data_IF_854255406497
#
_entry.id   IF_854255406497
#
_cell.length_a   1.000
_cell.length_b   1.000
_cell.length_c   1.000
_cell.angle_alpha   90.00
_cell.angle_beta   90.00
_cell.angle_gamma   90.00
#
_symmetry.space_group_name_H-M   'P 1'
#
loop_
_entity.id
_entity.type
_entity.pdbx_description
1 polymer ?
#
# COMPACT_ATOMS: atom_id res chain seq x y z
N UNK A 1 12.09 -18.96 0.39
CA UNK A 1 12.90 -19.61 0.06
C UNK A 1 13.92 -19.73 1.54
N UNK A 2 14.74 -20.11 1.09
CA UNK A 2 15.57 -20.75 2.58
C UNK A 2 17.25 -20.68 2.59
N UNK A 3 17.78 -19.65 3.29
CA UNK A 3 18.97 -19.16 3.72
C UNK A 3 20.01 -19.99 4.58
N UNK A 4 21.19 -20.86 4.27
CA UNK A 4 21.59 -21.38 5.56
C UNK A 4 23.10 -20.34 5.58
N UNK A 5 22.90 -20.04 6.68
CA UNK A 5 24.04 -19.25 7.17
C UNK A 5 23.94 -17.71 6.79
N UNK A 6 24.52 -16.33 6.92
CA UNK A 6 24.66 -14.91 6.32
C UNK A 6 23.46 -14.67 5.22
N UNK A 7 22.45 -13.83 5.96
CA UNK A 7 21.88 -13.29 4.96
C UNK A 7 22.53 -11.60 4.41
N UNK A 8 22.67 -11.45 3.25
CA UNK A 8 23.28 -10.23 3.42
C UNK A 8 22.60 -9.50 2.31
N UNK A 9 22.18 -8.15 2.20
CA UNK A 9 21.85 -7.02 0.68
C UNK A 9 22.80 -5.76 1.55
N UNK A 10 23.47 -5.69 0.63
CA UNK A 10 24.18 -3.90 0.41
C UNK A 10 23.19 -3.21 -0.09
N UNK A 11 23.88 -1.82 -0.12
CA UNK A 11 23.42 -0.42 -1.07
C UNK A 11 23.56 -0.92 -2.65
N UNK A 12 22.78 -0.78 -2.98
CA UNK A 12 22.43 -0.93 -4.16
C UNK A 12 21.74 -2.37 -4.60
N UNK A 13 21.62 -3.40 -3.79
CA UNK A 13 20.94 -4.48 -3.56
C UNK A 13 19.38 -4.41 -3.72
N UNK A 14 18.48 -5.26 -4.35
CA UNK A 14 17.00 -5.00 -4.69
C UNK A 14 16.94 -6.22 -4.34
N UNK A 15 15.73 -6.55 -2.94
CA UNK A 15 14.90 -7.48 -2.60
C UNK A 15 13.68 -7.06 -2.77
N UNK A 16 13.60 -7.62 -3.93
CA UNK A 16 12.20 -7.73 -4.53
C UNK A 16 10.92 -8.68 -3.86
N UNK A 17 9.31 -8.51 -3.57
CA UNK A 17 8.68 -9.25 -2.66
C UNK A 17 7.50 -9.29 -3.22
N UNK A 18 6.68 -10.31 -3.89
CA UNK A 18 5.42 -10.22 -4.02
C UNK A 18 4.43 -10.77 -3.23
N UNK A 19 3.64 -10.22 -3.30
CA UNK A 19 2.64 -10.97 -2.21
C UNK A 19 0.94 -10.63 -2.59
N UNK A 20 -0.20 -11.50 -2.01
CA UNK A 20 -1.42 -10.97 -2.41
C UNK A 20 -2.17 -10.49 -1.09
N UNK A 21 -3.60 -10.29 -1.45
CA UNK A 21 -4.27 -9.64 -0.53
C UNK A 21 -4.81 -10.59 0.64
N UNK A 22 -4.26 -11.91 0.80
CA UNK A 22 -4.50 -12.60 1.88
C UNK A 22 -2.94 -12.39 3.05
N UNK A 23 -2.80 -12.26 4.13
CA UNK A 23 -2.71 -12.00 4.82
C UNK A 23 -1.38 -12.65 5.62
N UNK A 24 0.02 -12.55 5.59
CA UNK A 24 0.98 -13.29 5.02
C UNK A 24 1.39 -14.33 4.40
N UNK A 25 0.60 -14.25 3.15
CA UNK A 25 0.63 -14.47 2.11
C UNK A 25 1.38 -13.72 0.58
N UNK A 26 2.98 -13.83 1.22
CA UNK A 26 3.84 -13.29 0.06
C UNK A 26 5.20 -14.23 -0.06
N UNK A 27 6.07 -13.85 -0.78
CA UNK A 27 7.08 -14.38 -1.01
C UNK A 27 8.02 -13.90 0.70
N UNK A 28 8.99 -14.93 0.78
CA UNK A 28 9.50 -15.11 2.21
C UNK A 28 10.68 -15.60 1.82
N UNK A 29 11.53 -15.25 2.78
CA UNK A 29 13.03 -15.37 3.05
C UNK A 29 13.12 -16.04 4.43
N UNK A 30 13.61 -17.23 4.41
CA UNK A 30 14.01 -18.16 5.60
C UNK A 30 15.20 -18.40 6.42
N UNK A 31 16.32 -17.13 7.30
CA UNK A 31 17.40 -17.47 7.62
C UNK A 31 17.57 -18.36 8.64
N UNK A 32 18.82 -19.33 8.14
CA UNK A 32 19.10 -20.01 9.41
C UNK A 32 20.40 -20.14 9.80
N UNK A 33 20.92 -20.11 10.87
CA UNK A 33 22.06 -20.08 11.56
C UNK A 33 23.04 -19.13 10.85
N UNK A 34 22.53 -18.09 10.99
CA UNK A 34 23.02 -16.90 10.20
C UNK A 34 22.68 -15.42 10.75
N UNK A 35 23.26 -14.59 10.39
CA UNK A 35 22.99 -13.27 10.54
C UNK A 35 22.39 -12.22 9.54
N UNK A 36 21.12 -11.54 9.73
CA UNK A 36 20.23 -10.84 8.33
C UNK A 36 20.96 -9.42 8.43
N UNK A 37 21.76 -8.81 7.38
CA UNK A 37 22.02 -7.17 6.85
C UNK A 37 21.48 -7.02 6.09
N UNK A 38 20.07 -5.99 5.84
CA UNK A 38 19.75 -5.27 4.88
C UNK A 38 20.27 -3.87 4.54
N UNK A 39 21.48 -3.33 5.06
CA UNK A 39 21.61 -2.01 5.84
C UNK A 39 21.84 -1.25 3.84
N UNK A 40 20.63 -0.34 3.65
CA UNK A 40 20.77 0.86 2.62
C UNK A 40 20.06 -0.39 1.15
N UNK A 41 19.78 -1.67 1.14
CA UNK A 41 19.24 -1.75 0.18
C UNK A 41 17.58 -1.31 -0.10
N UNK A 42 17.80 -1.68 -1.45
CA UNK A 42 15.97 -1.38 -1.75
C UNK A 42 14.93 -2.40 -1.25
N UNK A 43 13.94 -2.32 -0.69
CA UNK A 43 12.97 -3.26 -0.90
C UNK A 43 11.22 -2.66 -1.77
N UNK A 44 11.53 -3.69 -2.83
CA UNK A 44 10.47 -3.16 -3.50
C UNK A 44 9.31 -4.50 -3.71
N UNK A 45 8.01 -3.75 -3.08
CA UNK A 45 7.02 -4.95 -3.35
C UNK A 45 6.29 -4.45 -4.53
N UNK A 46 6.23 -6.22 -5.04
CA UNK A 46 5.17 -6.37 -6.15
C UNK A 46 4.04 -6.80 -5.57
N UNK A 47 2.61 -5.85 -5.23
CA UNK A 47 1.64 -6.21 -4.72
C UNK A 47 0.31 -7.11 -6.16
N UNK A 48 -0.16 -8.19 -5.89
CA UNK A 48 -0.71 -8.91 -7.19
C UNK A 48 -2.08 -7.83 -6.49
N UNK A 49 -3.14 -7.73 -7.35
CA UNK A 49 -4.62 -6.79 -7.00
C UNK A 49 -5.29 -7.92 -6.73
N UNK A 50 -6.03 -7.08 -5.86
CA UNK A 50 -6.99 -8.31 -4.69
C UNK A 50 -7.53 -6.91 -3.74
N UNK A 51 -8.62 -7.64 -2.65
CA UNK A 51 -9.04 -7.07 -1.77
C UNK A 51 -7.82 -6.69 -0.59
N UNK A 52 -7.41 -6.22 -0.46
CA UNK A 52 -6.61 -6.01 0.98
C UNK A 52 -6.88 -5.22 1.69
N UNK A 53 -7.18 -5.95 3.30
CA UNK A 53 -7.69 -4.88 4.12
C UNK A 53 -6.74 -3.32 4.41
N UNK A 54 -7.44 -2.22 4.90
CA UNK A 54 -6.69 -1.03 5.23
C UNK A 54 -5.27 -1.10 5.60
N UNK A 55 -5.02 -2.35 6.33
CA UNK A 55 -3.91 -2.90 7.13
C UNK A 55 -3.51 -4.51 6.89
N UNK A 56 -2.16 -4.49 6.12
CA UNK A 56 -2.20 -6.01 5.82
C UNK A 56 -0.72 -6.44 6.50
N UNK A 57 -0.64 -6.95 7.07
CA UNK A 57 0.89 -7.61 7.40
C UNK A 57 1.23 -9.09 6.96
N UNK A 58 2.63 -8.90 6.99
CA UNK A 58 3.26 -10.10 5.72
C UNK A 58 4.62 -9.91 6.03
N UNK A 59 5.55 -11.39 6.98
CA UNK A 59 7.01 -11.47 7.20
C UNK A 59 7.55 -12.22 5.64
N UNK A 60 8.68 -11.16 5.69
CA UNK A 60 9.13 -10.52 4.47
C UNK A 60 10.44 -11.57 4.89
N UNK A 61 11.27 -11.39 5.50
CA UNK A 61 12.27 -11.91 6.30
C UNK A 61 12.05 -12.67 7.56
N UNK A 62 11.97 -14.13 7.67
CA UNK A 62 12.13 -14.98 8.89
C UNK A 62 13.39 -15.20 9.69
N UNK A 63 13.56 -14.69 10.65
CA UNK A 63 15.32 -14.75 11.03
C UNK A 63 15.17 -15.52 12.28
N UNK A 64 16.31 -16.62 12.11
CA UNK A 64 16.38 -17.60 12.90
C UNK A 64 16.58 -17.24 14.37
N UNK A 65 16.63 -17.92 15.15
CA UNK A 65 16.86 -17.64 16.82
C UNK A 65 16.50 -16.44 17.42
N UNK A 66 17.64 -15.52 18.44
CA UNK A 66 17.15 -13.95 18.65
C UNK A 66 18.15 -13.15 18.19
N UNK A 67 19.10 -12.83 16.95
CA UNK A 67 19.75 -12.08 16.88
C UNK A 67 19.27 -11.08 15.86
N UNK A 68 19.08 -10.01 16.22
CA UNK A 68 18.57 -8.39 15.90
C UNK A 68 19.08 -8.44 14.21
N UNK A 69 17.88 -7.93 13.54
CA UNK A 69 18.59 -7.73 11.82
C UNK A 69 19.20 -6.25 11.91
N UNK A 70 20.13 -6.57 11.21
CA UNK A 70 21.73 -5.66 11.23
C UNK A 70 20.60 -4.43 10.05
N UNK A 71 20.89 -3.62 10.36
CA UNK A 71 20.27 -1.93 9.46
C UNK A 71 18.99 -2.29 9.25
N UNK A 72 18.45 -1.40 8.29
CA UNK A 72 17.27 -0.98 7.66
C UNK A 72 17.32 -1.14 6.30
N UNK A 73 16.16 -0.64 5.45
CA UNK A 73 16.22 -0.67 3.98
C UNK A 73 16.72 0.59 3.87
N UNK A 74 17.13 1.40 2.47
CA UNK A 74 17.47 2.36 2.14
C UNK A 74 16.60 3.18 1.67
N UNK A 75 15.33 2.32 1.17
CA UNK A 75 14.35 2.67 0.30
C UNK A 75 13.54 1.68 0.24
N UNK A 76 11.95 2.10 0.41
CA UNK A 76 10.99 1.03 0.27
C UNK A 76 10.09 1.23 -0.65
N UNK A 77 9.38 0.93 -2.07
CA UNK A 77 8.10 0.94 -3.09
C UNK A 77 7.68 0.10 -3.42
N UNK A 78 6.19 0.28 -3.88
CA UNK A 78 5.22 -0.76 -4.21
C UNK A 78 4.64 -0.18 -5.45
N UNK A 79 4.18 -1.36 -6.01
CA UNK A 79 3.14 -0.54 -7.18
C UNK A 79 2.35 0.00 -6.41
N UNK A 80 1.41 -0.05 -5.75
CA UNK A 80 0.10 0.43 -5.29
C UNK A 80 -0.05 1.57 -5.28
N UNK A 81 -0.86 2.75 -5.79
CA UNK A 81 -0.49 4.29 -5.60
C UNK A 81 -1.37 4.57 -4.23
N UNK A 82 -1.89 4.12 -4.09
CA UNK A 82 -2.73 4.18 -2.39
C UNK A 82 -2.12 4.11 -1.13
N UNK A 83 -1.59 3.01 -1.24
CA UNK A 83 -1.07 2.23 -0.12
C UNK A 83 0.44 2.75 0.17
N UNK A 84 1.28 2.72 1.35
CA UNK A 84 2.72 3.10 1.89
C UNK A 84 2.94 1.78 2.26
N UNK A 85 4.01 1.04 2.16
CA UNK A 85 4.56 0.16 3.03
C UNK A 85 5.14 0.38 4.36
N UNK A 86 5.20 0.16 5.16
CA UNK A 86 5.75 0.33 6.37
C UNK A 86 6.62 -1.55 7.20
N UNK A 87 7.86 -0.89 7.30
CA UNK A 87 8.54 -2.17 7.52
C UNK A 87 8.79 -2.21 9.51
N UNK A 88 8.51 -2.88 9.81
CA UNK A 88 9.57 -3.33 10.97
C UNK A 88 10.83 -3.95 10.76
N UNK A 89 11.52 -4.56 11.43
CA UNK A 89 12.84 -4.99 11.49
C UNK A 89 13.13 -5.89 13.04
N UNK A 90 12.05 -5.90 13.86
CA UNK A 90 12.03 -6.56 15.29
C UNK A 90 10.50 -7.26 15.49
N UNK A 91 10.11 -7.20 13.89
CA UNK A 91 8.37 -8.14 14.27
C UNK A 91 8.54 -9.14 14.26
N UNK A 92 7.36 -10.00 14.14
CA UNK A 92 7.35 -11.54 13.97
C UNK A 92 7.08 -12.18 15.53
N UNK A 93 8.42 -13.03 15.60
CA UNK A 93 8.60 -13.26 17.05
C UNK A 93 9.86 -11.99 18.06
N UNK A 94 10.07 -11.44 17.46
CA UNK A 94 10.89 -10.25 17.97
C UNK A 94 12.23 -9.88 16.70
N UNK A 95 12.38 -10.31 16.01
CA UNK A 95 13.70 -9.71 15.15
C UNK A 95 13.64 -10.30 13.42
N UNK A 96 12.11 -10.43 13.18
CA UNK A 96 12.07 -10.28 11.84
C UNK A 96 12.04 -8.85 11.03
N UNK A 97 11.56 -9.47 9.95
CA UNK A 97 11.18 -8.03 9.11
C UNK A 97 9.62 -8.20 8.52
N UNK A 98 8.72 -7.42 9.00
CA UNK A 98 7.79 -7.54 8.55
C UNK A 98 7.00 -5.90 7.91
N UNK A 99 6.68 -6.52 6.93
CA UNK A 99 6.00 -5.46 5.99
C UNK A 99 4.15 -5.41 6.33
N UNK A 100 4.22 -3.92 6.43
CA UNK A 100 2.72 -3.69 6.77
C UNK A 100 2.44 -2.57 5.62
N UNK A 101 1.30 -2.89 4.68
CA UNK A 101 1.09 -1.89 4.22
C UNK A 101 -0.50 -1.56 4.56
N UNK A 102 -0.05 0.22 4.43
CA UNK A 102 -1.52 0.82 4.44
C UNK A 102 -1.76 2.02 4.23
N UNK A 103 -3.08 2.51 3.98
CA UNK A 103 -3.59 3.72 3.23
C UNK A 103 -2.42 4.47 3.46
N UNK A 104 -2.16 5.24 2.46
CA UNK A 104 -1.32 6.51 2.68
C UNK A 104 -1.78 7.88 3.20
N UNK A 105 -1.29 8.22 4.57
CA UNK A 105 -1.36 9.53 4.96
C UNK A 105 -0.87 10.46 4.35
N UNK A 106 -1.41 11.74 4.42
CA UNK A 106 -1.21 13.52 4.18
C UNK A 106 -0.59 13.66 5.48
N UNK A 107 0.66 14.28 5.33
CA UNK A 107 0.96 15.06 6.08
C UNK A 107 0.35 16.13 6.68
N UNK A 108 -0.41 16.69 7.68
CA UNK A 108 -1.29 17.53 8.19
C UNK A 108 0.13 19.27 6.89
N UNK A 109 -0.88 19.77 6.18
CA UNK A 109 0.20 21.09 6.06
C UNK A 109 0.85 21.61 6.64
N UNK A 110 1.78 22.24 6.47
CA UNK A 110 2.67 22.83 7.31
C UNK A 110 2.83 24.09 6.99
N UNK A 111 1.74 24.50 6.57
CA UNK A 111 1.22 25.75 5.80
C UNK A 111 -0.03 26.46 5.60
N UNK A 112 -0.02 27.13 7.24
CA UNK A 112 -0.85 27.66 7.83
C UNK A 112 -2.23 28.61 6.58
N UNK A 113 -3.12 28.25 7.27
CA UNK A 113 -4.75 29.10 6.27
C UNK A 113 -6.15 28.36 7.52
N UNK A 114 -5.65 28.71 8.89
CA UNK A 114 -6.98 28.84 9.57
C UNK A 114 -8.41 28.17 9.45
N UNK A 115 -8.79 28.06 10.88
CA UNK A 115 -10.09 27.79 11.62
C UNK A 115 -11.04 26.51 11.20
N UNK A 116 -11.10 25.41 12.35
CA UNK A 116 -12.04 25.00 12.60
C UNK A 116 -11.77 24.30 14.10
N UNK A 117 -12.18 24.32 15.58
CA UNK A 117 -11.68 23.66 16.28
C UNK A 117 -12.15 22.24 16.35
N UNK A 118 -11.45 21.09 16.52
CA UNK A 118 -11.52 19.51 16.64
C UNK A 118 -10.55 18.86 17.23
N UNK A 119 -10.87 18.43 18.41
CA UNK A 119 -9.84 17.58 19.29
C UNK A 119 -9.52 16.30 18.48
N UNK A 120 -8.66 15.77 18.41
CA UNK A 120 -8.02 14.74 17.72
C UNK A 120 -8.48 14.53 16.17
N UNK A 121 -7.79 14.51 15.10
CA UNK A 121 -7.64 15.02 13.87
C UNK A 121 -6.92 13.27 13.24
N UNK A 122 -8.28 12.61 13.37
CA UNK A 122 -8.54 11.45 12.24
C UNK A 122 -7.44 11.74 11.05
N UNK A 123 -6.72 10.66 10.70
CA UNK A 123 -5.71 11.23 9.62
C UNK A 123 -6.08 11.53 8.28
N UNK A 124 -5.53 12.21 7.74
CA UNK A 124 -6.10 13.14 6.24
C UNK A 124 -5.12 11.70 5.52
N UNK A 125 -6.08 10.76 4.49
CA UNK A 125 -5.28 10.12 3.81
C UNK A 125 -5.69 10.39 2.70
N UNK A 126 -4.57 10.17 1.56
CA UNK A 126 -4.21 10.58 0.00
C UNK A 126 -5.61 10.62 -0.48
N UNK A 127 -6.30 10.99 -0.92
CA UNK A 127 -7.32 10.94 -1.84
C UNK A 127 -7.45 10.26 -3.41
N UNK A 128 -8.30 9.37 -3.88
CA UNK A 128 -7.88 8.51 -4.84
C UNK A 128 -8.13 9.58 -6.36
N UNK A 129 -8.43 10.98 -6.28
CA UNK A 129 -8.55 12.18 -6.97
C UNK A 129 -6.74 12.03 -6.98
N UNK A 130 -5.48 12.27 -6.19
CA UNK A 130 -4.51 12.27 -6.71
C UNK A 130 -3.59 11.90 -7.66
N UNK A 131 -4.34 10.87 -8.21
CA UNK A 131 -3.83 10.26 -9.90
C UNK A 131 -4.50 10.46 -10.76
N UNK A 132 -6.06 10.85 -10.82
CA UNK A 132 -7.05 11.71 -11.68
C UNK A 132 -6.12 12.04 -12.98
N UNK A 133 -6.57 12.06 -13.83
CA UNK A 133 -5.62 12.70 -15.37
C UNK A 133 -7.06 13.88 -15.46
N UNK A 134 -8.11 13.20 -15.63
CA UNK A 134 -9.42 14.21 -15.97
C UNK A 134 -10.78 14.85 -15.04
N UNK A 135 -11.19 15.97 -15.20
CA UNK A 135 -12.26 16.35 -14.35
C UNK A 135 -12.75 14.93 -14.16
N UNK A 136 -13.35 14.60 -14.80
CA UNK A 136 -14.35 13.43 -15.02
C UNK A 136 -13.71 12.29 -13.51
N UNK A 137 -12.63 11.93 -14.39
CA UNK A 137 -12.25 10.93 -13.05
C UNK A 137 -11.98 11.80 -11.56
N UNK A 138 -11.41 12.69 -11.52
CA UNK A 138 -11.38 13.49 -10.09
C UNK A 138 -12.86 13.38 -9.24
N UNK A 139 -13.99 13.45 -10.30
CA UNK A 139 -15.24 13.50 -9.52
C UNK A 139 -15.80 12.10 -9.07
N UNK A 140 -15.21 11.16 -10.13
CA UNK A 140 -15.95 10.12 -9.64
C UNK A 140 -14.95 9.52 -8.52
N UNK A 141 -13.40 9.61 -8.26
CA UNK A 141 -12.65 9.22 -7.65
C UNK A 141 -12.86 10.25 -5.91
N UNK A 142 -13.49 11.18 -6.28
CA UNK A 142 -14.12 11.93 -4.87
C UNK A 142 -15.19 11.33 -4.56
N UNK A 143 -15.88 10.83 -5.39
CA UNK A 143 -17.09 10.35 -4.85
C UNK A 143 -17.02 9.13 -4.01
N UNK A 144 -16.21 7.78 -4.47
CA UNK A 144 -15.47 6.73 -3.98
C UNK A 144 -14.65 6.80 -2.64
N UNK A 145 -14.24 8.69 -2.76
CA UNK A 145 -13.58 8.69 -1.42
C UNK A 145 -14.14 9.01 -0.19
N UNK A 146 -15.97 8.76 -0.59
CA UNK A 146 -16.91 9.19 0.77
C UNK A 146 -17.56 7.70 1.09
N UNK A 147 -16.75 6.81 0.57
CA UNK A 147 -17.46 5.47 0.83
C UNK A 147 -17.05 4.85 2.43
N UNK A 148 -17.89 4.19 2.84
CA UNK A 148 -17.05 3.65 4.23
C UNK A 148 -16.06 3.17 3.76
N UNK A 149 -14.77 2.85 4.93
CA UNK A 149 -13.49 2.25 4.40
C UNK A 149 -13.86 0.61 4.36
N UNK A 150 -14.59 -0.15 4.77
CA UNK A 150 -15.16 -1.38 4.43
C UNK A 150 -15.47 -1.84 3.30
N UNK A 151 -15.87 -0.32 2.32
CA UNK A 151 -16.90 -0.82 1.13
C UNK A 151 -16.35 -1.82 -0.21
N UNK A 152 -16.22 -2.54 -0.56
CA UNK A 152 -15.40 -3.03 -1.42
C UNK A 152 -15.40 -2.36 -2.92
N UNK A 153 -16.19 -1.55 -3.28
CA UNK A 153 -15.67 -0.50 -4.29
C UNK A 153 -14.70 -0.11 -4.07
N UNK A 154 -14.46 0.92 -3.09
CA UNK A 154 -13.58 1.56 -2.13
C UNK A 154 -12.20 0.92 -2.33
N UNK A 155 -12.50 -0.49 -1.57
CA UNK A 155 -11.12 -1.33 -1.45
C UNK A 155 -10.92 -1.49 -2.23
N UNK A 156 -11.51 -2.08 -3.34
CA UNK A 156 -10.74 -2.36 -5.36
C UNK A 156 -10.16 -1.33 -6.01
N UNK A 157 -10.35 0.28 -5.53
CA UNK A 157 -9.77 0.94 -6.13
C UNK A 157 -8.81 1.14 -5.12
N UNK A 158 -8.75 1.30 -4.32
CA UNK A 158 -7.80 1.79 -3.38
C UNK A 158 -6.58 0.84 -3.50
N UNK A 159 -6.39 -0.75 -4.18
CA UNK A 159 -5.74 -1.43 -4.32
C UNK A 159 -5.17 -1.69 -5.45
N UNK A 160 -5.76 -0.80 -5.98
CA UNK A 160 -4.62 -0.23 -7.92
C UNK A 160 -3.50 0.13 -7.73
N UNK A 161 -2.96 -0.52 -9.01
CA UNK A 161 -1.97 0.61 -9.69
C UNK A 161 -2.19 1.78 -9.76
N UNK A 162 -1.62 3.20 -10.64
CA UNK A 162 -2.12 4.15 -11.06
C UNK A 162 -2.75 4.03 -12.31
N UNK A 163 -2.37 3.33 -12.91
CA UNK A 163 -2.91 3.28 -14.35
C UNK A 163 -4.23 2.52 -14.06
N UNK A 164 -4.36 1.44 -13.39
CA UNK A 164 -5.24 0.62 -12.79
C UNK A 164 -6.75 1.25 -11.93
N UNK A 165 -6.35 2.49 -11.39
CA UNK A 165 -7.21 3.00 -10.54
C UNK A 165 -8.00 4.18 -11.42
N UNK A 166 -7.00 4.65 -13.01
CA UNK A 166 -8.02 5.62 -13.69
C UNK A 166 -8.70 4.57 -14.63
N UNK A 167 -8.44 3.87 -14.89
CA UNK A 167 -8.91 3.06 -15.57
C UNK A 167 -9.91 2.53 -15.10
N UNK A 168 -10.28 1.92 -13.29
CA UNK A 168 -11.73 2.36 -13.05
C UNK A 168 -12.27 3.33 -12.92
N UNK A 169 -11.30 4.47 -12.76
CA UNK A 169 -12.00 5.80 -12.83
C UNK A 169 -13.77 6.38 -14.17
N UNK A 170 -12.31 5.94 -15.18
CA UNK A 170 -13.43 6.20 -16.55
C UNK A 170 -14.36 4.97 -16.51
N UNK A 171 -14.14 3.54 -16.73
CA UNK A 171 -15.19 2.29 -16.23
C UNK A 171 -16.16 3.05 -15.62
N UNK A 172 -16.21 3.52 -14.37
CA UNK A 172 -17.24 3.98 -13.50
C UNK A 172 -17.78 5.42 -14.02
N UNK A 173 -17.12 5.64 -14.50
CA UNK A 173 -17.25 7.32 -15.25
C UNK A 173 -18.27 7.01 -16.39
N UNK A 174 -18.38 6.07 -17.45
CA UNK A 174 -18.79 5.62 -18.53
C UNK A 174 -20.32 4.68 -17.83
N UNK A 175 -20.16 4.22 -17.33
CA UNK A 175 -21.73 3.43 -16.17
C UNK A 175 -22.89 4.50 -15.89
N UNK A 176 -22.22 5.44 -15.47
CA UNK A 176 -23.09 6.85 -15.02
C UNK A 176 -23.58 7.55 -15.91
N UNK A 177 -22.55 7.47 -17.63
CA UNK A 177 -22.96 8.50 -18.43
C UNK A 177 -24.30 7.35 -19.45
N UNK A 178 -24.17 5.86 -19.44
CA UNK A 178 -24.82 5.24 -19.44
C UNK A 178 -26.13 4.77 -19.39
N UNK A 179 -26.49 5.30 -18.10
CA UNK A 179 -27.57 5.23 -17.13
C UNK A 179 -28.48 6.75 -17.28
N UNK A 180 -27.66 7.77 -17.44
CA UNK A 180 -28.59 9.15 -18.03
C UNK A 180 -28.83 8.76 -18.93
N UNK A 181 -28.17 8.56 -20.14
CA UNK A 181 -28.69 8.54 -21.63
C UNK A 181 -29.76 7.74 -21.58
N UNK A 182 -29.89 6.07 -20.83
CA UNK A 182 -30.87 5.62 -21.53
C UNK A 182 -32.23 6.08 -20.48
N UNK A 183 -32.34 7.13 -19.27
CA UNK A 183 -33.28 7.71 -18.79
C UNK A 183 -33.82 8.78 -19.62
N UNK A 184 -33.10 9.04 -20.42
CA UNK A 184 -33.85 10.62 -21.02
C UNK A 184 -34.36 10.17 -22.53
N UNK A 185 -34.29 8.77 -23.10
CA UNK A 185 -34.99 8.42 -23.80
C UNK A 185 -36.13 7.94 -23.68
N UNK A 186 -37.18 7.70 -22.54
CA UNK A 186 -38.63 7.35 -21.94
C UNK A 186 -39.50 8.63 -22.10
N UNK A 187 -39.34 9.85 -22.11
CA UNK A 187 -40.62 11.18 -22.52
C UNK A 187 -40.51 11.46 -24.34
#
# INVERSE_FOLDING_TARGET
MTVNGNFTLGPGAVFQVELDATPNNSDKVFVVGGTVNITGATLQVLAQNGAYNPSTDYVIIDNDGNDAVNGTFGSVSTNFAFLTPIVAYDGGDGNDVVLTLLRTVVPPDSGGGSSGGGSGGEPNYLSLCSVAQTRNQCNVAEALDKFPFANSLFLSVLTQTVDGARQAFDALSGEVHATVAGTLVDD
#
